data_IF_028963957319
#
_entry.id   IF_028963957319
#
_cell.length_a   1.000
_cell.length_b   1.000
_cell.length_c   1.000
_cell.angle_alpha   90.00
_cell.angle_beta   90.00
_cell.angle_gamma   90.00
#
_symmetry.space_group_name_H-M   'P 1'
#
loop_
_entity.id
_entity.type
_entity.pdbx_description
1 polymer ?
#
# COMPACT_ATOMS: atom_id res chain seq x y z
N UNK A 1 -17.67 7.25 18.31
CA UNK A 1 -16.71 6.07 18.00
C UNK A 1 -15.95 7.14 16.86
N UNK A 2 -14.81 7.11 17.70
CA UNK A 2 -13.94 8.51 17.10
C UNK A 2 -12.69 6.93 16.70
N UNK A 3 -12.55 6.79 15.69
CA UNK A 3 -12.07 5.55 15.67
C UNK A 3 -10.74 6.51 14.68
N UNK A 4 -10.91 7.62 14.45
CA UNK A 4 -10.10 8.30 12.80
C UNK A 4 -8.91 9.45 13.15
N UNK A 5 -8.58 10.35 14.60
CA UNK A 5 -8.02 10.61 15.05
C UNK A 5 -6.53 10.00 15.47
N UNK A 6 -6.37 8.95 15.64
CA UNK A 6 -4.92 8.86 15.86
C UNK A 6 -3.97 8.58 14.21
N UNK A 7 -2.99 9.75 14.40
CA UNK A 7 -2.15 10.13 13.38
C UNK A 7 -1.33 8.51 12.98
N UNK A 8 -1.77 7.41 12.95
CA UNK A 8 -1.10 6.22 13.28
C UNK A 8 -0.08 5.98 11.57
N UNK A 9 1.36 6.59 12.19
CA UNK A 9 2.27 6.43 10.93
C UNK A 9 2.26 5.28 11.12
N UNK A 10 2.71 4.59 9.82
CA UNK A 10 3.43 3.11 9.73
C UNK A 10 4.68 3.07 10.61
N UNK A 11 4.82 1.42 11.24
CA UNK A 11 6.03 1.43 11.93
C UNK A 11 7.16 0.97 11.34
N UNK A 12 6.84 0.48 10.29
CA UNK A 12 7.96 -0.14 9.49
C UNK A 12 7.52 0.26 7.57
N UNK A 13 9.04 0.31 7.18
CA UNK A 13 9.00 0.08 5.55
C UNK A 13 9.01 -1.71 4.98
N UNK A 14 8.28 -2.59 5.02
CA UNK A 14 8.14 -3.70 4.44
C UNK A 14 8.39 -3.84 3.05
N UNK A 15 8.59 -2.99 1.73
CA UNK A 15 8.86 -3.02 1.09
C UNK A 15 9.15 -1.48 0.00
N UNK A 16 10.09 -1.93 -0.87
CA UNK A 16 10.46 -0.39 -1.96
C UNK A 16 10.80 -1.53 -3.43
N UNK A 17 10.13 -0.80 -4.50
CA UNK A 17 10.36 -1.79 -5.33
C UNK A 17 10.01 -0.38 -6.49
N UNK A 18 10.78 -0.48 -7.56
CA UNK A 18 10.86 0.12 -8.36
C UNK A 18 9.90 -0.29 -9.81
N UNK A 19 9.08 0.29 -10.10
CA UNK A 19 7.99 0.08 -11.19
C UNK A 19 8.72 0.42 -12.84
N UNK A 20 8.19 -0.38 -13.51
CA UNK A 20 9.27 -0.29 -14.93
C UNK A 20 8.35 1.34 -15.72
N UNK A 21 7.36 1.74 -14.84
CA UNK A 21 7.63 3.72 -15.72
C UNK A 21 8.52 4.40 -14.68
N UNK A 22 9.13 3.93 -13.83
CA UNK A 22 10.72 4.56 -12.79
C UNK A 22 10.06 5.12 -11.55
N UNK A 23 8.81 5.44 -11.03
CA UNK A 23 8.34 5.33 -9.59
C UNK A 23 8.23 4.04 -8.95
N UNK A 24 7.81 4.78 -7.85
CA UNK A 24 8.07 3.29 -7.04
C UNK A 24 7.14 3.07 -6.10
N UNK A 25 7.03 1.81 -5.72
CA UNK A 25 6.14 0.96 -5.31
C UNK A 25 6.54 1.01 -3.64
N UNK A 26 5.66 1.06 -2.52
CA UNK A 26 6.13 1.24 -1.55
C UNK A 26 5.03 0.68 -0.50
N UNK A 27 5.33 -0.62 0.33
CA UNK A 27 4.72 -1.00 1.30
C UNK A 27 4.92 -1.06 2.71
N UNK A 28 4.08 -0.02 3.31
CA UNK A 28 4.74 -0.05 4.97
C UNK A 28 3.74 -1.17 5.43
N UNK A 29 3.81 -1.10 6.63
CA UNK A 29 3.05 -2.43 8.00
C UNK A 29 2.79 -0.95 9.42
N UNK A 30 1.44 -0.95 9.45
CA UNK A 30 1.04 -0.73 10.61
C UNK A 30 0.94 -1.74 11.53
N UNK A 31 1.39 -1.54 12.98
CA UNK A 31 1.47 -2.57 13.76
C UNK A 31 0.07 -2.42 14.88
N UNK A 32 -0.81 -3.16 15.00
CA UNK A 32 -2.22 -2.89 15.44
C UNK A 32 -1.63 -3.27 17.15
N UNK A 33 -2.45 -2.68 17.92
CA UNK A 33 -2.43 -3.25 19.15
C UNK A 33 -3.13 -4.37 19.59
N UNK A 34 -2.58 -5.26 20.44
CA UNK A 34 -3.11 -6.35 20.35
C UNK A 34 -5.01 -6.79 20.44
N UNK A 35 -5.77 -5.75 20.18
CA UNK A 35 -7.12 -6.41 20.06
C UNK A 35 -7.27 -6.05 18.39
N UNK A 36 -6.70 -5.54 17.75
CA UNK A 36 -6.65 -5.31 16.41
C UNK A 36 -5.63 -6.37 15.41
N UNK A 37 -5.55 -6.14 13.99
CA UNK A 37 -4.67 -6.87 13.06
C UNK A 37 -4.12 -5.72 12.57
N UNK A 38 -3.07 -6.08 12.12
CA UNK A 38 -1.65 -5.65 11.53
C UNK A 38 -2.64 -5.33 10.43
N UNK A 39 -2.04 -4.10 9.88
CA UNK A 39 -2.52 -3.68 8.23
C UNK A 39 -1.33 -3.41 7.47
N UNK A 40 -1.48 -3.51 6.07
CA UNK A 40 -0.67 -3.29 4.86
C UNK A 40 -0.95 -2.28 4.42
N UNK A 41 -0.42 -1.48 4.24
CA UNK A 41 -0.56 0.45 3.14
C UNK A 41 0.59 0.39 1.76
N UNK A 42 -0.45 0.66 1.11
CA UNK A 42 0.62 0.79 -0.15
C UNK A 42 0.37 1.80 -1.05
N UNK A 43 1.35 2.47 -1.43
CA UNK A 43 1.77 3.92 -2.09
C UNK A 43 2.36 3.24 -3.32
N UNK A 44 2.39 4.77 -4.76
CA UNK A 44 3.44 4.36 -5.27
C UNK A 44 3.38 6.21 -4.97
N UNK A 45 4.74 6.25 -5.24
CA UNK A 45 5.58 7.90 -4.72
C UNK A 45 6.25 7.97 -6.06
N UNK A 46 7.51 8.88 -6.55
CA UNK A 46 8.82 9.27 -6.37
C UNK A 46 9.27 8.11 -5.99
N UNK A 47 10.61 8.22 -6.09
CA UNK A 47 11.79 7.74 -5.38
C UNK A 47 11.71 8.55 -3.77
N UNK A 48 11.84 7.89 -3.01
CA UNK A 48 11.82 8.92 -1.89
C UNK A 48 13.55 7.97 -1.24
N UNK A 49 14.50 9.01 -1.11
CA UNK A 49 15.75 9.36 -0.29
C UNK A 49 15.59 9.36 0.99
N UNK A 50 16.90 8.64 1.58
CA UNK A 50 17.12 8.68 3.85
C UNK A 50 16.92 7.45 3.59
N UNK A 51 16.55 7.37 4.91
CA UNK A 51 16.20 6.47 6.08
C UNK A 51 14.85 6.56 5.98
N UNK A 52 14.87 4.48 6.10
CA UNK A 52 13.15 4.34 6.34
C UNK A 52 12.33 4.94 7.21
N UNK A 53 13.15 5.53 8.50
CA UNK A 53 11.99 6.95 9.12
C UNK A 53 11.75 7.81 8.23
N UNK A 54 12.29 8.78 7.54
CA UNK A 54 12.05 9.48 6.49
C UNK A 54 11.50 9.32 5.39
N UNK A 55 11.48 7.93 5.12
CA UNK A 55 10.75 7.28 4.05
C UNK A 55 9.06 7.39 4.53
N UNK A 56 8.96 6.43 5.62
CA UNK A 56 7.76 6.76 6.39
C UNK A 56 6.90 7.88 6.87
N UNK A 57 7.47 8.79 7.05
CA UNK A 57 7.40 10.02 7.23
C UNK A 57 7.13 10.74 5.81
N UNK A 58 7.34 10.72 5.09
CA UNK A 58 6.64 10.82 3.70
C UNK A 58 5.68 10.48 3.26
N UNK A 59 5.55 8.59 3.30
CA UNK A 59 4.63 8.34 2.37
C UNK A 59 3.37 8.22 3.91
N UNK A 60 3.60 8.69 5.02
CA UNK A 60 2.02 9.16 5.94
C UNK A 60 1.35 10.18 5.58
N UNK A 61 1.88 10.87 5.01
CA UNK A 61 1.38 12.23 4.07
C UNK A 61 0.91 12.40 3.01
N UNK A 62 1.40 11.12 2.18
CA UNK A 62 0.91 10.49 0.97
C UNK A 62 -0.36 10.05 0.73
N UNK A 63 -0.83 9.66 0.02
CA UNK A 63 -2.40 8.70 -0.88
C UNK A 63 -2.22 7.23 -0.59
N UNK A 64 -2.25 6.69 0.09
CA UNK A 64 -2.24 5.04 0.12
C UNK A 64 -3.59 4.66 -1.01
N UNK A 65 -2.97 4.02 -2.16
CA UNK A 65 -4.01 3.23 -2.77
C UNK A 65 -4.82 1.76 -1.57
N UNK A 66 -4.14 1.35 -1.50
CA UNK A 66 -4.80 0.02 -1.04
C UNK A 66 -4.22 -0.32 0.55
N UNK A 67 -5.63 -0.43 1.49
CA UNK A 67 -5.33 -0.93 3.13
C UNK A 67 -6.17 -1.99 3.33
N UNK A 68 -5.09 -3.13 3.74
CA UNK A 68 -5.44 -4.56 4.02
C UNK A 68 -4.38 -4.93 5.32
N UNK A 69 -5.69 -5.93 5.68
CA UNK A 69 -5.07 -6.91 6.56
C UNK A 69 -4.31 -8.44 6.21
N UNK A 70 -3.88 -8.17 5.42
CA UNK A 70 -2.72 -9.36 4.62
C UNK A 70 -1.90 -9.28 5.59
N UNK A 71 -1.26 -10.63 5.98
CA UNK A 71 -0.05 -10.70 5.79
C UNK A 71 0.81 -10.12 4.88
N UNK A 72 1.99 -10.07 4.62
CA UNK A 72 3.40 -10.00 3.40
C UNK A 72 3.51 -10.78 2.82
N UNK A 73 3.61 -12.17 3.50
CA UNK A 73 3.68 -13.47 2.58
C UNK A 73 2.03 -13.88 1.39
N UNK A 74 1.25 -13.16 1.96
CA UNK A 74 0.23 -13.68 1.02
C UNK A 74 -0.20 -12.14 -0.35
N UNK A 75 0.84 -11.68 -0.03
CA UNK A 75 1.10 -10.20 -1.25
C UNK A 75 1.83 -10.48 -2.41
N UNK A 76 1.26 -10.62 -3.29
CA UNK A 76 2.09 -10.72 -4.86
C UNK A 76 1.74 -9.74 -5.46
N UNK A 77 3.10 -8.82 -6.35
CA UNK A 77 3.33 -7.82 -6.59
C UNK A 77 3.03 -8.30 -8.36
N UNK A 78 2.76 -7.78 -9.62
CA UNK A 78 3.18 -8.02 -11.09
C UNK A 78 3.46 -6.85 -11.50
N UNK A 79 3.40 -6.67 -12.53
CA UNK A 79 3.86 -5.13 -13.36
C UNK A 79 2.27 -5.62 -14.88
N UNK A 80 1.74 -4.44 -14.99
CA UNK A 80 1.05 -4.52 -15.73
C UNK A 80 1.56 -3.33 -16.69
N UNK A 81 1.22 -3.53 -17.90
CA UNK A 81 1.04 -2.81 -19.13
C UNK A 81 0.86 -1.09 -18.81
N UNK A 82 0.34 -0.30 -17.91
CA UNK A 82 -0.41 0.57 -17.37
C UNK A 82 -0.25 0.70 -15.68
N UNK A 83 0.54 0.31 -14.86
CA UNK A 83 0.60 0.09 -13.29
C UNK A 83 1.01 -1.27 -12.76
N UNK A 84 0.12 -1.27 -11.87
CA UNK A 84 0.61 -2.58 -10.66
C UNK A 84 -0.89 -3.47 -10.80
N UNK A 85 -0.56 -4.99 -10.58
CA UNK A 85 -0.97 -6.32 -10.04
C UNK A 85 -1.27 -6.62 -8.89
N UNK A 86 -2.18 -6.48 -7.68
CA UNK A 86 -1.66 -6.72 -6.70
C UNK A 86 -2.62 -7.75 -6.34
N UNK A 87 -2.45 -9.09 -5.57
CA UNK A 87 -2.87 -10.12 -4.75
C UNK A 87 -2.99 -10.14 -3.47
N UNK A 88 -3.82 -10.11 -2.75
CA UNK A 88 -4.13 -9.86 -1.61
C UNK A 88 -5.22 -11.17 -0.86
N UNK A 89 -4.96 -11.70 0.38
CA UNK A 89 -5.58 -12.55 0.92
C UNK A 89 -6.43 -12.42 1.70
N UNK A 90 -6.37 -10.94 2.38
CA UNK A 90 -6.93 -10.48 3.63
C UNK A 90 -8.04 -9.62 3.45
N UNK A 91 -8.81 -8.73 4.44
CA UNK A 91 -10.17 -8.05 4.29
C UNK A 91 -9.02 -6.45 3.08
N UNK A 92 -9.89 -6.12 2.21
CA UNK A 92 -9.54 -4.87 1.34
C UNK A 92 -10.29 -3.44 2.19
N UNK A 93 -9.64 -3.06 3.28
CA UNK A 93 -10.40 -1.39 3.66
C UNK A 93 -10.74 -0.44 2.99
N UNK A 94 -9.65 -0.22 2.05
CA UNK A 94 -9.99 1.02 1.12
C UNK A 94 -8.73 0.70 0.08
N UNK A 95 -9.31 0.75 -1.18
CA UNK A 95 -8.95 0.54 -2.48
C UNK A 95 -9.00 1.31 -3.80
N UNK A 96 -8.22 2.17 -4.14
CA UNK A 96 -8.11 3.27 -5.24
C UNK A 96 -7.65 2.73 -6.76
N UNK A 97 -8.25 2.20 -7.54
CA UNK A 97 -8.16 1.56 -9.19
C UNK A 97 -7.10 2.44 -9.83
N UNK A 98 -7.08 3.92 -9.23
CA UNK A 98 -6.11 4.47 -9.84
C UNK A 98 -5.36 4.81 -8.96
N UNK A 99 -3.89 5.78 -9.30
CA UNK A 99 -2.82 6.70 -8.92
C UNK A 99 -2.34 7.76 -9.51
N UNK A 100 -2.36 8.79 -8.94
CA UNK A 100 -1.54 9.97 -9.78
C UNK A 100 -0.28 11.00 -9.43
N UNK A 101 0.32 10.70 -10.14
CA UNK A 101 1.96 10.91 -10.08
C UNK A 101 2.41 12.46 -10.39
N UNK A 102 2.44 13.16 -9.80
CA UNK A 102 2.49 14.85 -10.35
C UNK A 102 3.87 14.78 -11.12
N UNK A 103 4.01 14.98 -12.70
CA UNK A 103 5.16 15.20 -12.95
C UNK A 103 5.66 17.21 -13.74
N UNK A 104 5.85 17.54 -13.08
CA UNK A 104 6.08 19.10 -13.58
C UNK A 104 4.55 20.12 -13.93
N UNK A 105 4.37 19.88 -14.99
CA UNK A 105 2.65 20.35 -14.98
C UNK A 105 1.55 19.49 -15.44
N UNK A 106 2.44 17.65 -15.58
CA UNK A 106 1.41 16.84 -16.26
C UNK A 106 1.11 16.26 -14.87
N UNK A 107 0.11 15.27 -15.16
CA UNK A 107 -0.17 13.64 -14.51
C UNK A 107 0.26 12.54 -14.80
N UNK A 108 1.12 11.92 -14.40
CA UNK A 108 1.10 10.67 -14.59
C UNK A 108 0.33 9.57 -13.78
N UNK A 109 -0.49 8.67 -14.68
CA UNK A 109 -1.55 7.96 -13.96
C UNK A 109 -1.08 6.08 -13.73
N UNK A 110 -1.26 5.96 -12.43
CA UNK A 110 -0.82 4.56 -12.72
C UNK A 110 -2.52 3.66 -12.38
N UNK A 111 -2.51 2.65 -13.22
CA UNK A 111 -3.70 1.50 -13.27
C UNK A 111 -3.34 0.48 -11.80
N UNK A 112 -4.14 0.10 -11.36
CA UNK A 112 -4.12 -0.56 -10.19
C UNK A 112 -4.59 -1.54 -10.23
N UNK A 113 -4.71 -3.15 -10.06
CA UNK A 113 -5.18 -4.30 -10.73
C UNK A 113 -5.50 -5.42 -9.14
N UNK A 114 -6.51 -5.14 -8.79
CA UNK A 114 -6.92 -5.84 -7.42
C UNK A 114 -7.02 -7.21 -7.48
N UNK A 115 -6.76 -8.33 -6.90
CA UNK A 115 -7.47 -9.44 -6.95
C UNK A 115 -7.23 -10.33 -5.34
N UNK A 116 -8.42 -10.20 -4.82
CA UNK A 116 -8.52 -10.84 -3.19
C UNK A 116 -8.58 -11.86 -3.64
N UNK A 117 -8.20 -12.72 -2.78
CA UNK A 117 -8.85 -14.16 -2.72
C UNK A 117 -8.71 -14.51 -1.30
N UNK A 118 -10.34 -15.02 -0.91
CA UNK A 118 -10.41 -15.59 0.56
C UNK A 118 -10.06 -17.19 1.04
N UNK A 119 -8.77 -17.39 1.89
CA UNK A 119 -8.37 -18.65 2.23
C UNK A 119 -8.78 -18.52 2.91
N UNK A 120 -9.71 -18.38 4.37
CA UNK A 120 -10.81 -18.65 4.92
C UNK A 120 -11.50 -19.80 5.04
N UNK A 121 -11.56 -20.77 5.82
CA UNK A 121 -12.52 -22.14 5.43
C UNK A 121 -13.57 -21.72 5.36
N UNK A 122 -14.61 -22.03 4.60
CA UNK A 122 -16.31 -21.81 4.97
C UNK A 122 -16.68 -21.74 6.41
N UNK A 123 -16.67 -21.17 7.17
CA UNK A 123 -17.74 -21.25 8.49
C UNK A 123 -18.74 -22.84 8.10
N UNK A 124 -18.39 -23.80 9.19
CA UNK A 124 -19.37 -24.77 9.36
C UNK A 124 -20.41 -24.42 10.75
#
# INVERSE_FOLDING_TARGET
>A
FDYLDSRSGADEVVMKRELPQGDWLYITRYLAPATDLNTLRFYISKRLEGSDSEVLKALNEDSLFLLTDSELSDVKISDTPNGVGVEVAGAVYQYFSKQYISEGETLKSYRITLNQHDVSPPYR
#
